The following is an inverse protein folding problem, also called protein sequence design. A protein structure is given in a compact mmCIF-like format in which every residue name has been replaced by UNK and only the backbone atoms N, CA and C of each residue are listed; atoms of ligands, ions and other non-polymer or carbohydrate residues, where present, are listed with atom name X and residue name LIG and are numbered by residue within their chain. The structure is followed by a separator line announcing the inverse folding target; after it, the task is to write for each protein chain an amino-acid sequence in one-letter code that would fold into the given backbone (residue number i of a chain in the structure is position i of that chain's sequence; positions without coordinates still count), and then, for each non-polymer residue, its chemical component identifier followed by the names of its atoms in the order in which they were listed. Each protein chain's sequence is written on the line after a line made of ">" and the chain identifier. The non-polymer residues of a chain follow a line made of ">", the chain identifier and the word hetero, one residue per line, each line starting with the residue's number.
data_IF_270309965647
#
_entry.id   IF_270309965647
#
_cell.length_a   1.000
_cell.length_b   1.000
_cell.length_c   1.000
_cell.angle_alpha   90.00
_cell.angle_beta   90.00
_cell.angle_gamma   90.00
#
_symmetry.space_group_name_H-M   'P 1'
#
loop_
_entity.id
_entity.type
_entity.pdbx_description
1 polymer ?
#
# COMPACT_ATOMS: atom_id res chain seq x y z
N UNK A 1 -16.59 11.29 -17.46
CA UNK A 1 -16.22 11.34 -15.75
C UNK A 1 -15.71 9.95 -15.20
N UNK A 2 -14.54 10.39 -14.11
CA UNK A 2 -13.72 9.32 -14.30
C UNK A 2 -14.23 8.36 -13.08
N UNK A 3 -14.17 7.36 -12.76
CA UNK A 3 -14.39 6.27 -11.08
C UNK A 3 -13.75 6.83 -10.21
N UNK A 4 -14.47 7.05 -9.02
CA UNK A 4 -14.09 7.67 -7.62
C UNK A 4 -13.85 6.14 -7.16
N UNK A 5 -12.33 5.51 -6.48
CA UNK A 5 -11.88 4.48 -5.52
C UNK A 5 -11.33 5.46 -4.04
N UNK A 6 -11.76 4.37 -3.18
CA UNK A 6 -11.30 5.23 -1.72
C UNK A 6 -10.53 3.44 -1.09
N UNK A 7 -9.24 3.49 -1.16
CA UNK A 7 -7.91 2.57 -0.45
C UNK A 7 -8.19 3.61 0.89
N UNK A 8 -8.19 2.06 2.07
CA UNK A 8 -7.74 2.30 3.29
C UNK A 8 -6.52 1.60 3.99
N UNK A 9 -5.56 2.14 4.43
CA UNK A 9 -4.70 1.02 5.14
C UNK A 9 -4.12 0.99 6.75
N UNK A 10 -4.95 0.31 7.54
CA UNK A 10 -5.18 0.17 9.19
C UNK A 10 -3.39 -0.13 9.39
N UNK A 11 -2.69 0.68 9.70
CA UNK A 11 -1.10 0.90 9.89
C UNK A 11 -0.94 0.99 11.72
N UNK A 12 -0.52 0.05 12.19
CA UNK A 12 -0.07 0.42 14.03
C UNK A 12 -0.49 2.13 14.16
N UNK A 13 0.73 2.88 13.73
CA UNK A 13 0.85 4.09 13.82
C UNK A 13 -0.36 5.15 13.43
N UNK A 14 -0.86 4.94 12.52
CA UNK A 14 -1.78 5.44 11.32
C UNK A 14 -2.92 4.88 10.68
N UNK A 15 -3.75 5.08 10.50
CA UNK A 15 -4.67 5.12 9.61
C UNK A 15 -4.37 6.11 8.53
N UNK A 16 -4.21 5.36 7.13
CA UNK A 16 -3.99 6.27 5.60
C UNK A 16 -5.59 6.09 5.14
N UNK A 17 -5.84 7.36 4.40
CA UNK A 17 -6.73 7.09 3.67
C UNK A 17 -7.04 7.75 2.01
N UNK A 18 -6.75 6.82 1.26
CA UNK A 18 -6.53 7.80 -0.13
C UNK A 18 -7.59 7.52 -1.00
N UNK A 19 -8.07 8.67 -1.48
CA UNK A 19 -9.74 8.87 -2.65
C UNK A 19 -8.51 9.23 -3.83
N UNK A 20 -9.05 8.34 -5.11
CA UNK A 20 -8.41 8.61 -6.24
C UNK A 20 -9.54 8.53 -6.99
N UNK A 21 -9.67 9.69 -8.79
CA UNK A 21 -10.32 9.85 -9.81
C UNK A 21 -9.50 9.13 -10.72
N UNK A 22 -10.16 7.86 -11.64
CA UNK A 22 -9.73 7.85 -12.75
C UNK A 22 -10.51 8.39 -13.91
N UNK A 23 -9.37 9.20 -14.48
CA UNK A 23 -9.97 10.11 -15.86
C UNK A 23 -8.86 9.46 -17.14
N UNK A 24 -9.74 8.57 -17.81
CA UNK A 24 -8.66 8.72 -19.47
C UNK A 24 -6.94 7.53 -18.84
N UNK A 25 -7.32 6.87 -18.53
CA UNK A 25 -6.41 5.98 -17.51
C UNK A 25 -5.16 6.95 -16.59
N UNK A 26 -5.20 7.68 -16.16
CA UNK A 26 -4.70 8.54 -15.33
C UNK A 26 -5.39 8.78 -13.94
N UNK A 27 -4.96 8.40 -13.14
CA UNK A 27 -5.18 8.56 -11.38
C UNK A 27 -5.06 9.79 -11.30
N UNK A 28 -5.70 10.71 -10.11
CA UNK A 28 -5.76 12.09 -9.69
C UNK A 28 -5.88 11.55 -8.00
N UNK A 29 -5.77 11.75 -7.26
CA UNK A 29 -5.96 11.68 -5.55
C UNK A 29 -6.35 13.27 -5.50
N UNK A 30 -7.77 12.80 -4.61
CA UNK A 30 -8.54 14.18 -4.37
C UNK A 30 -8.37 14.07 -3.42
N UNK A 31 -8.31 12.95 -2.36
CA UNK A 31 -7.92 13.50 -0.87
C UNK A 31 -6.68 12.23 -0.26
N UNK A 32 -5.58 12.93 0.26
CA UNK A 32 -4.98 11.82 0.96
C UNK A 32 -4.48 12.50 2.76
N UNK A 33 -5.54 10.90 3.60
CA UNK A 33 -5.24 11.37 5.07
C UNK A 33 -4.59 10.75 5.67
N UNK A 34 -4.35 10.73 6.96
CA UNK A 34 -3.30 9.86 7.73
C UNK A 34 -3.61 10.56 9.23
N UNK A 35 -4.42 9.76 9.87
CA UNK A 35 -4.67 10.06 11.23
C UNK A 35 -4.07 8.77 12.24
N UNK A 36 -3.93 9.18 13.55
CA UNK A 36 -3.39 8.40 14.56
C UNK A 36 -4.27 7.05 14.44
N UNK A 37 -3.67 6.23 14.99
CA UNK A 37 -3.98 4.87 14.99
C UNK A 37 -3.96 4.13 16.48
N UNK A 38 -5.10 3.60 17.27
CA UNK A 38 -5.15 3.02 18.46
C UNK A 38 -5.65 1.60 17.87
N UNK A 39 -5.43 0.98 19.05
CA UNK A 39 -5.99 -0.97 19.03
C UNK A 39 -5.03 -1.38 17.82
N UNK A 40 -4.32 -1.13 16.85
CA UNK A 40 -3.90 -2.00 16.39
C UNK A 40 -2.25 -2.12 16.12
N UNK A 41 -1.81 -3.60 16.27
CA UNK A 41 -0.46 -3.54 16.50
C UNK A 41 -0.26 -4.75 14.92
N UNK A 42 1.04 -4.47 14.64
CA UNK A 42 1.73 -5.32 13.67
C UNK A 42 1.04 -5.50 12.53
N UNK A 43 -0.26 -4.70 12.00
CA UNK A 43 -1.45 -4.39 11.43
C UNK A 43 -2.54 -5.52 11.67
N UNK A 44 -2.71 -5.60 12.80
CA UNK A 44 -3.39 -6.82 13.11
C UNK A 44 -4.74 -5.80 14.58
N UNK A 45 -5.98 -6.03 14.20
CA UNK A 45 -6.77 -5.42 15.36
C UNK A 45 -6.75 -6.51 16.69
N UNK A 46 -5.97 -5.44 17.90
CA UNK A 46 -6.03 -5.83 19.08
C UNK A 46 -7.65 -5.28 19.63
N UNK A 47 -7.36 -4.32 19.94
CA UNK A 47 -8.62 -3.93 19.99
C UNK A 47 -10.21 -2.98 18.96
N UNK A 48 -11.32 -3.40 18.47
CA UNK A 48 -12.03 -3.04 18.15
C UNK A 48 -12.52 -2.08 18.30
N UNK A 49 -12.86 -1.58 18.96
CA UNK A 49 -13.41 -0.54 19.92
C UNK A 49 -12.73 0.93 19.35
N UNK A 50 -11.35 0.83 19.98
CA UNK A 50 -10.25 1.40 19.78
C UNK A 50 -10.12 2.00 18.06
N UNK A 51 -9.75 0.63 17.57
CA UNK A 51 -9.60 0.56 16.47
C UNK A 51 -10.43 1.71 15.40
N UNK A 52 -12.00 1.09 15.84
CA UNK A 52 -13.04 1.75 14.79
C UNK A 52 -13.36 3.21 14.82
N UNK A 53 -12.94 3.57 16.95
CA UNK A 53 -12.80 5.18 16.85
C UNK A 53 -11.86 5.88 16.07
N UNK A 54 -10.56 5.41 15.70
CA UNK A 54 -9.32 5.92 14.73
C UNK A 54 -10.21 6.33 13.21
N UNK A 55 -10.61 4.89 12.72
CA UNK A 55 -10.55 4.62 11.59
C UNK A 55 -12.43 5.85 11.16
N UNK A 56 -12.90 6.09 12.25
CA UNK A 56 -14.21 6.78 11.86
C UNK A 56 -13.47 7.99 11.85
N UNK A 57 -12.56 8.55 12.55
CA UNK A 57 -12.29 9.84 12.73
C UNK A 57 -11.05 9.89 11.44
N UNK A 58 -10.55 8.65 10.81
CA UNK A 58 -9.96 9.49 9.69
C UNK A 58 -10.70 9.23 8.86
N UNK A 59 -11.92 8.42 8.54
CA UNK A 59 -12.80 8.64 7.81
C UNK A 59 -13.90 10.21 6.98
N UNK A 60 -14.03 10.56 8.49
CA UNK A 60 -14.18 12.06 9.04
C UNK A 60 -13.52 13.21 8.18
N UNK A 61 -12.34 12.88 8.45
CA UNK A 61 -11.47 14.03 8.36
C UNK A 61 -11.21 14.05 6.38
N UNK A 62 -11.40 12.95 5.66
CA UNK A 62 -11.39 12.66 4.38
C UNK A 62 -12.67 12.93 3.81
N UNK A 63 -13.92 12.88 4.39
CA UNK A 63 -14.70 12.93 4.16
C UNK A 63 -15.54 14.44 3.91
N UNK A 64 -15.00 15.54 4.83
CA UNK A 64 -14.75 16.75 5.49
C UNK A 64 -14.10 17.20 4.43
N UNK A 65 -13.14 16.79 3.84
CA UNK A 65 -12.55 17.34 2.70
C UNK A 65 -12.85 16.75 1.16
N UNK A 66 -13.67 15.94 1.10
CA UNK A 66 -14.01 15.74 -0.44
C UNK A 66 -15.25 16.25 -0.23
N UNK A 67 -16.12 16.67 0.96
CA UNK A 67 -17.77 17.36 1.02
C UNK A 67 -18.61 16.33 1.41
N UNK A 68 -18.13 15.05 1.00
CA UNK A 68 -19.19 13.64 0.27
C UNK A 68 -18.68 12.48 1.66
N UNK A 69 -19.90 11.77 1.80
CA UNK A 69 -19.39 10.53 3.34
C UNK A 69 -18.69 9.78 2.62
N UNK A 70 -17.70 9.05 2.66
CA UNK A 70 -17.38 7.71 2.52
C UNK A 70 -18.07 6.58 3.47
N UNK A 71 -18.60 5.89 1.81
CA UNK A 71 -19.29 4.72 3.13
C UNK A 71 -19.05 3.24 2.43
N UNK A 72 -18.08 3.17 1.45
CA UNK A 72 -17.11 1.78 0.67
C UNK A 72 -16.03 2.52 1.06
N UNK A 73 -15.03 1.35 1.07
CA UNK A 73 -13.63 1.32 1.41
C UNK A 73 -13.09 -0.35 0.27
N UNK A 74 -11.71 0.27 -0.41
CA UNK A 74 -10.98 -1.37 -0.31
C UNK A 74 -9.79 -1.40 0.54
N UNK A 75 -9.32 -2.22 1.15
CA UNK A 75 -9.04 -2.46 2.37
C UNK A 75 -7.72 -3.11 1.76
N UNK A 76 -6.31 -2.48 2.81
CA UNK A 76 -5.41 -3.07 2.72
C UNK A 76 -5.11 -4.01 4.12
N UNK A 77 -4.72 -5.60 3.64
CA UNK A 77 -4.74 -6.33 4.34
C UNK A 77 -3.15 -6.64 5.21
N UNK A 78 -2.77 -6.95 6.05
CA UNK A 78 -1.10 -7.04 6.13
C UNK A 78 -0.63 -8.71 5.74
N UNK A 79 0.34 -8.74 5.18
CA UNK A 79 0.63 -10.05 4.65
C UNK A 79 1.54 -11.14 5.11
N UNK A 80 1.43 -10.32 6.44
CA UNK A 80 2.08 -11.20 7.58
C UNK A 80 1.55 -12.64 7.55
N UNK A 81 2.43 -13.69 7.64
CA UNK A 81 1.52 -15.30 7.52
C UNK A 81 1.16 -15.03 6.51
N UNK A 82 0.61 -14.65 5.55
CA UNK A 82 0.32 -15.35 3.70
C UNK A 82 0.86 -16.28 3.63
N UNK A 83 -0.21 -17.01 2.89
CA UNK A 83 0.09 -18.34 2.10
C UNK A 83 -0.45 -17.82 0.68
N UNK A 84 0.64 -18.68 -0.16
CA UNK A 84 0.88 -18.22 -1.66
C UNK A 84 0.55 -19.80 -2.38
N UNK A 85 -0.22 -20.15 -3.10
CA UNK A 85 -0.27 -20.96 -3.67
C UNK A 85 -0.49 -21.07 -5.35
N UNK A 86 0.15 -22.03 -6.41
CA UNK A 86 -0.43 -21.82 -7.66
C UNK A 86 -1.82 -22.74 -7.77
N UNK A 87 -2.86 -22.42 -8.69
CA UNK A 87 -3.86 -23.06 -8.64
C UNK A 87 -4.03 -22.88 -10.41
N UNK A 88 -5.01 -23.83 -10.79
CA UNK A 88 -5.30 -23.74 -12.55
C UNK A 88 -6.69 -23.82 -11.98
N UNK A 89 -7.48 -23.44 -13.52
CA UNK A 89 -8.75 -23.20 -13.49
C UNK A 89 -9.10 -23.36 -14.97
N UNK A 90 -10.21 -23.23 -15.39
CA UNK A 90 -10.62 -23.56 -17.08
C UNK A 90 -12.13 -23.14 -17.06
N UNK A 91 -12.01 -22.54 -18.40
CA UNK A 91 -13.63 -22.80 -19.03
C UNK A 91 -13.55 -23.06 -19.94
N UNK A 92 -15.30 -23.41 -20.83
CA UNK A 92 -15.58 -23.51 -22.09
C UNK A 92 -15.69 -22.08 -22.64
N UNK A 93 -15.83 -21.82 -23.31
CA UNK A 93 -15.85 -20.68 -24.43
C UNK A 93 -16.95 -20.84 -25.23
N UNK A 94 -18.23 -20.35 -25.14
CA UNK A 94 -19.38 -20.18 -25.45
C UNK A 94 -19.47 -19.09 -27.35
N UNK A 95 -18.76 -18.31 -26.39
CA UNK A 95 -19.01 -17.06 -27.12
C UNK A 95 -18.32 -17.01 -28.99
N UNK A 96 -18.94 -17.59 -29.76
CA UNK A 96 -17.85 -17.50 -30.99
C UNK A 96 -17.31 -15.99 -31.38
N UNK A 97 -17.55 -15.10 -30.98
CA UNK A 97 -17.08 -13.82 -31.32
C UNK A 97 -15.59 -13.53 -30.58
N UNK A 98 -15.58 -14.03 -29.37
CA UNK A 98 -14.53 -14.18 -28.62
C UNK A 98 -14.64 -14.30 -27.03
N UNK A 99 -13.24 -14.35 -26.14
CA UNK A 99 -13.44 -14.75 -25.00
C UNK A 99 -13.52 -13.16 -24.36
N UNK A 100 -14.62 -13.53 -23.67
CA UNK A 100 -15.04 -12.28 -22.73
C UNK A 100 -14.76 -12.10 -21.25
N UNK A 101 -14.99 -11.30 -20.65
CA UNK A 101 -14.72 -11.00 -18.92
C UNK A 101 -15.18 -11.63 -18.01
N UNK A 102 -16.73 -12.42 -18.59
CA UNK A 102 -17.34 -13.65 -17.96
C UNK A 102 -16.46 -14.54 -17.76
N UNK A 103 -16.02 -15.06 -19.26
CA UNK A 103 -14.99 -16.32 -19.34
C UNK A 103 -13.78 -15.79 -17.97
N UNK A 104 -13.33 -14.89 -18.49
CA UNK A 104 -12.55 -14.60 -17.56
C UNK A 104 -12.62 -15.03 -15.77
N UNK A 105 -13.51 -14.46 -15.57
CA UNK A 105 -13.99 -14.73 -14.30
C UNK A 105 -14.66 -16.17 -13.99
N UNK A 106 -14.74 -17.04 -15.08
CA UNK A 106 -15.99 -17.84 -14.66
C UNK A 106 -14.38 -19.02 -14.61
N UNK A 107 -12.86 -18.70 -15.58
CA UNK A 107 -11.79 -19.41 -15.19
C UNK A 107 -11.26 -19.11 -14.16
N UNK A 108 -10.88 -18.09 -13.36
CA UNK A 108 -10.94 -17.74 -12.15
C UNK A 108 -11.57 -18.65 -10.99
N UNK A 109 -12.68 -18.32 -11.32
CA UNK A 109 -14.03 -19.30 -10.39
C UNK A 109 -13.29 -20.67 -10.04
N UNK A 110 -13.25 -20.95 -11.13
CA UNK A 110 -12.72 -22.70 -11.64
C UNK A 110 -11.64 -22.98 -10.50
N UNK A 111 -10.60 -22.17 -10.88
CA UNK A 111 -9.48 -22.54 -10.16
C UNK A 111 -9.34 -22.51 -8.65
N UNK A 112 -10.74 -21.93 -7.92
CA UNK A 112 -11.08 -21.76 -6.53
C UNK A 112 -11.77 -23.33 -6.24
N UNK A 113 -12.10 -24.27 -6.98
CA UNK A 113 -12.47 -25.30 -6.44
C UNK A 113 -11.94 -26.37 -6.11
N UNK A 114 -12.17 -26.65 -4.93
CA UNK A 114 -11.38 -28.23 -4.43
C UNK A 114 -10.54 -27.26 -3.63
N UNK A 115 -10.28 -26.11 -3.32
CA UNK A 115 -9.61 -25.67 -2.40
C UNK A 115 -9.83 -25.67 -1.11
N UNK A 116 -8.91 -25.73 -0.43
CA UNK A 116 -9.00 -25.78 1.38
C UNK A 116 -9.16 -24.40 1.92
N UNK A 117 -10.17 -24.05 2.30
CA UNK A 117 -10.34 -22.73 3.12
C UNK A 117 -10.97 -22.64 4.52
N UNK A 118 -10.29 -23.72 4.95
CA UNK A 118 -11.34 -24.60 6.69
C UNK A 118 -10.82 -23.42 7.08
N UNK A 119 -9.75 -22.73 7.70
CA UNK A 119 -8.59 -21.87 8.53
C UNK A 119 -8.03 -20.86 7.69
N UNK A 120 -8.12 -20.60 6.84
CA UNK A 120 -7.95 -19.29 5.61
C UNK A 120 -8.73 -18.78 4.86
N UNK A 121 -8.44 -18.00 4.55
CA UNK A 121 -9.80 -16.79 3.57
C UNK A 121 -9.15 -16.38 2.51
N UNK A 122 -9.38 -16.38 1.29
CA UNK A 122 -8.85 -15.90 0.06
C UNK A 122 -8.84 -14.25 0.28
N UNK A 123 -7.45 -13.55 -0.07
CA UNK A 123 -7.67 -11.86 -0.19
C UNK A 123 -7.25 -11.62 -1.47
N UNK A 124 -6.41 -13.11 -2.40
CA UNK A 124 -6.31 -12.18 -3.74
C UNK A 124 -6.37 -13.39 -4.85
N UNK A 125 -6.45 -13.39 -5.87
CA UNK A 125 -6.45 -14.32 -6.97
C UNK A 125 -5.73 -13.59 -7.94
N UNK A 126 -4.46 -13.76 -8.41
CA UNK A 126 -3.99 -13.07 -9.26
C UNK A 126 -3.65 -14.05 -10.72
N UNK A 127 -3.96 -13.83 -11.44
CA UNK A 127 -3.98 -14.73 -13.28
C UNK A 127 -2.14 -14.39 -13.37
N UNK A 128 -1.32 -15.46 -13.86
CA UNK A 128 -0.10 -15.71 -14.25
C UNK A 128 0.01 -15.39 -15.58
N UNK A 129 -0.91 -16.06 -15.76
CA UNK A 129 -1.44 -16.44 -17.55
C UNK A 129 -2.57 -16.98 -17.73
N UNK A 130 -2.96 -16.78 -18.84
CA UNK A 130 -4.14 -17.14 -19.49
C UNK A 130 -3.85 -18.77 -20.56
N UNK A 131 -3.92 -19.40 -21.00
CA UNK A 131 -3.82 -20.37 -21.93
C UNK A 131 -5.17 -20.50 -22.99
N UNK A 132 -5.36 -20.69 -24.35
CA UNK A 132 -6.32 -20.24 -24.80
C UNK A 132 -6.07 -21.36 -25.97
N UNK A 133 -6.60 -22.63 -25.81
CA UNK A 133 -6.73 -24.12 -26.96
C UNK A 133 -5.58 -24.67 -26.79
N UNK A 134 -5.02 -24.72 -25.33
CA UNK A 134 -3.22 -25.38 -25.11
C UNK A 134 -2.14 -24.98 -25.72
N UNK A 135 -2.24 -23.75 -26.36
CA UNK A 135 -1.38 -22.97 -27.40
C UNK A 135 -1.03 -21.81 -27.03
N UNK A 136 -2.21 -21.13 -27.18
CA UNK A 136 -1.93 -19.31 -26.96
C UNK A 136 -1.91 -19.09 -25.26
N UNK A 137 -0.52 -18.22 -25.27
CA UNK A 137 -0.44 -17.65 -23.53
C UNK A 137 -0.56 -15.61 -24.02
N UNK A 138 -1.37 -15.87 -22.93
CA UNK A 138 -1.68 -13.99 -22.70
C UNK A 138 -1.87 -13.69 -21.11
N UNK A 139 -1.63 -12.53 -20.99
CA UNK A 139 -2.42 -11.74 -19.40
C UNK A 139 -3.28 -11.15 -19.76
N UNK A 140 -3.87 -11.01 -20.73
CA UNK A 140 -5.39 -10.44 -21.23
C UNK A 140 -5.65 -11.22 -22.32
N UNK A 141 -6.89 -12.19 -22.17
CA UNK A 141 -7.28 -13.25 -23.21
C UNK A 141 -8.20 -12.65 -24.09
N UNK A 142 -9.41 -10.94 -23.55
CA UNK A 142 -10.19 -10.95 -24.42
C UNK A 142 -9.86 -10.27 -25.29
N UNK A 143 -11.26 -10.58 -26.33
CA UNK A 143 -11.91 -10.10 -27.24
C UNK A 143 -10.84 -11.75 -28.57
N UNK A 144 -9.82 -12.49 -28.04
CA UNK A 144 -9.24 -13.57 -28.74
C UNK A 144 -9.95 -14.84 -29.07
N UNK A 145 -10.11 -16.06 -30.15
CA UNK A 145 -10.77 -16.70 -29.94
C UNK A 145 -10.41 -17.65 -29.83
N UNK A 146 -11.30 -18.29 -29.46
CA UNK A 146 -11.06 -19.72 -28.79
C UNK A 146 -11.98 -20.42 -28.09
N UNK A 147 -11.74 -22.50 -28.09
CA UNK A 147 -12.60 -23.23 -27.21
C UNK A 147 -12.45 -23.43 -25.66
N UNK A 148 -11.38 -23.06 -25.41
CA UNK A 148 -11.25 -23.20 -23.98
C UNK A 148 -10.07 -22.58 -23.49
N UNK A 149 -10.52 -21.50 -22.83
CA UNK A 149 -9.97 -20.72 -21.55
C UNK A 149 -8.99 -21.23 -19.93
N UNK A 150 -8.32 -21.71 -20.32
CA UNK A 150 -6.86 -22.73 -19.02
C UNK A 150 -6.41 -21.25 -18.37
N UNK A 151 -6.54 -21.29 -17.09
CA UNK A 151 -5.41 -20.06 -16.21
C UNK A 151 -4.64 -20.67 -15.29
N UNK A 152 -3.80 -19.88 -14.58
CA UNK A 152 -3.06 -20.10 -13.41
C UNK A 152 -3.11 -18.82 -12.92
N UNK A 153 -3.37 -19.28 -11.33
CA UNK A 153 -3.34 -18.28 -11.02
C UNK A 153 -2.22 -18.16 -9.60
N UNK A 154 -2.13 -17.39 -8.81
CA UNK A 154 -2.12 -17.46 -7.46
C UNK A 154 -2.65 -17.00 -6.82
N UNK A 155 -2.88 -17.78 -5.75
CA UNK A 155 -3.99 -17.32 -4.96
C UNK A 155 -3.31 -16.85 -3.27
N UNK A 156 -3.70 -15.96 -2.56
CA UNK A 156 -2.96 -15.74 -1.76
C UNK A 156 -4.79 -15.97 -0.50
N UNK A 157 -3.75 -16.34 0.88
CA UNK A 157 -4.82 -16.58 1.67
C UNK A 157 -4.15 -15.91 2.78
N UNK A 158 -4.72 -15.93 3.63
CA UNK A 158 -4.64 -15.58 5.66
C UNK A 158 -5.26 -15.88 6.50
N UNK A 159 -5.61 -16.06 7.60
CA UNK A 159 -5.92 -16.40 8.64
C UNK A 159 -7.13 -15.84 8.56
N UNK A 160 -8.39 -16.85 8.82
CA UNK A 160 -9.88 -16.72 9.06
C UNK A 160 -10.41 -15.62 9.67
N UNK A 161 -10.15 -15.66 11.07
CA UNK A 161 -10.07 -14.93 12.32
C UNK A 161 -9.18 -13.63 12.23
N UNK A 162 -8.33 -13.74 11.85
CA UNK A 162 -7.24 -12.28 11.63
C UNK A 162 -8.60 -10.98 10.43
N UNK A 163 -8.56 -12.38 9.46
CA UNK A 163 -8.91 -11.08 8.73
C UNK A 163 -10.61 -10.91 8.85
N UNK A 164 -11.44 -11.55 9.55
CA UNK A 164 -12.62 -11.17 9.79
C UNK A 164 -12.73 -9.87 10.57
N UNK A 165 -11.52 -10.37 11.60
CA UNK A 165 -12.17 -9.24 12.52
C UNK A 165 -11.36 -7.71 12.45
N UNK A 166 -10.65 -7.69 11.16
CA UNK A 166 -10.19 -6.59 10.06
C UNK A 166 -11.93 -5.81 9.46
N UNK A 167 -12.29 -6.65 8.93
CA UNK A 167 -13.39 -6.51 8.09
C UNK A 167 -14.85 -6.17 9.35
N UNK A 168 -15.18 -6.78 10.03
CA UNK A 168 -15.53 -6.72 11.11
C UNK A 168 -15.32 -5.08 11.71
N UNK A 169 -14.53 -4.26 12.22
CA UNK A 169 -13.58 -3.32 12.76
C UNK A 169 -13.83 -2.47 11.57
N UNK A 170 -13.79 -2.45 10.29
CA UNK A 170 -14.20 -1.53 9.22
C UNK A 170 -16.20 -1.83 9.25
N UNK A 171 -16.64 -2.82 9.52
CA UNK A 171 -18.45 -2.19 9.35
C UNK A 171 -18.60 -1.28 10.68
N UNK A 172 -18.11 -1.66 11.67
CA UNK A 172 -18.36 -1.38 12.87
C UNK A 172 -17.69 0.26 12.84
N UNK A 173 -17.11 0.30 12.25
CA UNK A 173 -16.63 1.81 11.90
C UNK A 173 -17.78 2.43 10.80
N UNK A 174 -18.49 1.88 10.23
CA UNK A 174 -19.77 2.52 8.99
C UNK A 174 -19.71 2.88 7.97
N UNK A 175 -18.25 1.66 7.02
CA UNK A 175 -18.17 1.46 5.81
C UNK A 175 -18.34 0.13 5.25
N UNK A 176 -18.79 -0.08 4.27
CA UNK A 176 -18.45 -1.25 3.77
C UNK A 176 -17.55 -1.13 2.84
N UNK A 177 -16.72 -2.92 3.22
CA UNK A 177 -15.07 -3.14 2.29
C UNK A 177 -15.58 -3.98 1.26
N UNK A 178 -15.61 -3.36 0.24
CA UNK A 178 -15.99 -3.69 -1.26
C UNK A 178 -15.14 -4.83 -1.19
N UNK A 179 -13.68 -4.75 -1.70
CA UNK A 179 -12.42 -5.29 -1.67
C UNK A 179 -11.18 -5.41 -0.76
N UNK A 180 -10.57 -6.39 -0.77
CA UNK A 180 -9.39 -6.63 0.17
C UNK A 180 -8.33 -7.19 -0.44
N UNK A 181 -6.50 -6.31 -0.20
CA UNK A 181 -5.55 -7.09 -0.92
C UNK A 181 -4.44 -6.49 -0.06
N UNK A 182 -3.53 -7.58 -0.36
CA UNK A 182 -2.08 -6.98 0.85
C UNK A 182 -2.12 -5.71 0.55
N UNK A 183 -1.11 -5.07 1.90
CA UNK A 183 -0.24 -3.99 1.45
C UNK A 183 0.75 -3.91 0.42
N UNK A 184 1.32 -5.22 0.61
CA UNK A 184 2.20 -5.51 -0.67
C UNK A 184 1.79 -5.60 -1.90
N UNK A 185 0.63 -5.80 -2.32
CA UNK A 185 -0.36 -5.43 -3.77
C UNK A 185 0.12 -4.29 -3.90
N UNK A 186 -1.24 -2.87 -3.40
CA UNK A 186 -0.88 -2.09 -3.01
C UNK A 186 0.17 -1.39 -3.35
N UNK A 187 1.37 -2.06 -2.67
CA UNK A 187 3.18 -0.96 -2.90
C UNK A 187 3.59 -1.15 -4.36
N UNK A 188 3.01 -2.33 -4.87
CA UNK A 188 3.47 -2.77 -6.01
C UNK A 188 2.50 -2.17 -7.21
N UNK A 189 1.23 -1.56 -6.99
CA UNK A 189 0.26 -1.16 -8.08
C UNK A 189 0.81 0.43 -7.97
N UNK A 190 1.17 0.81 -6.67
CA UNK A 190 1.58 2.59 -6.95
C UNK A 190 2.61 2.57 -7.80
N UNK A 191 3.59 1.73 -7.86
CA UNK A 191 4.87 1.98 -8.73
C UNK A 191 5.15 1.08 -10.51
N UNK A 192 4.31 0.72 -10.29
CA UNK A 192 3.79 -0.87 -11.36
C UNK A 192 3.66 0.24 -12.88
N UNK A 193 4.44 -0.64 -13.54
CA UNK A 193 5.00 -0.07 -14.97
C UNK A 193 5.66 -1.04 -16.20
N UNK A 194 5.37 -0.97 -17.04
CA UNK A 194 5.89 -2.02 -18.28
C UNK A 194 7.20 -2.75 -17.31
N UNK A 195 8.65 -1.82 -17.60
CA UNK A 195 9.48 -2.72 -16.99
C UNK A 195 9.25 -3.79 -15.62
N UNK A 196 8.70 -3.15 -14.58
CA UNK A 196 8.76 -4.70 -13.59
C UNK A 196 7.80 -5.43 -13.88
N UNK A 197 6.77 -5.20 -14.57
CA UNK A 197 5.85 -6.18 -15.14
C UNK A 197 6.49 -7.28 -16.10
N UNK A 198 8.27 -7.21 -16.48
CA UNK A 198 8.39 -8.16 -17.10
C UNK A 198 9.90 -8.81 -16.32
N UNK A 199 10.05 -8.13 -14.80
CA UNK A 199 11.15 -8.38 -14.07
C UNK A 199 10.74 -9.51 -12.90
N UNK A 200 11.97 -9.72 -12.16
CA UNK A 200 11.57 -10.04 -11.00
C UNK A 200 12.48 -8.83 -9.81
N UNK A 201 11.51 -8.91 -9.16
CA UNK A 201 11.98 -8.01 -7.79
C UNK A 201 11.28 -7.86 -6.60
N UNK A 202 12.18 -6.94 -5.69
CA UNK A 202 11.24 -7.31 -4.45
C UNK A 202 10.83 -5.77 -3.79
N UNK A 203 9.82 -6.08 -3.11
CA UNK A 203 9.43 -4.42 -1.86
C UNK A 203 9.58 -4.54 -0.58
N UNK A 204 10.35 -3.84 -0.18
CA UNK A 204 10.48 -3.70 1.25
C UNK A 204 9.54 -2.19 1.71
N UNK A 205 8.67 -2.94 2.59
CA UNK A 205 8.08 -2.06 3.18
C UNK A 205 8.59 -2.36 5.03
N UNK A 206 8.74 -0.56 5.27
CA UNK A 206 9.32 -0.10 6.71
C UNK A 206 8.37 0.30 7.30
N UNK A 207 7.15 -0.67 8.48
CA UNK A 207 6.67 0.05 8.96
C UNK A 207 6.93 0.73 10.04
N UNK A 208 5.39 0.73 10.80
CA UNK A 208 6.34 0.77 12.60
C UNK A 208 6.74 0.24 13.24
N UNK A 209 6.30 -1.14 13.18
CA UNK A 209 6.29 -2.30 14.08
C UNK A 209 7.31 -3.47 13.53
N UNK A 210 6.88 -3.44 12.03
CA UNK A 210 7.62 -4.59 11.22
C UNK A 210 8.10 -4.02 9.48
N UNK A 211 8.87 -4.60 8.93
CA UNK A 211 9.30 -4.56 8.02
C UNK A 211 8.51 -5.24 7.09
N UNK A 212 7.73 -5.73 6.10
CA UNK A 212 7.68 -6.31 5.36
C UNK A 212 8.53 -6.71 4.12
N UNK A 213 8.88 -7.83 3.59
CA UNK A 213 9.65 -7.97 2.23
C UNK A 213 8.97 -8.94 1.17
N UNK A 214 7.93 -8.53 0.21
CA UNK A 214 7.57 -9.33 -0.84
C UNK A 214 8.17 -9.45 -2.40
N UNK A 215 8.38 -10.68 -2.91
CA UNK A 215 9.36 -11.23 -3.78
C UNK A 215 8.04 -11.04 -5.05
N UNK A 216 7.96 -10.65 -6.05
CA UNK A 216 7.22 -9.84 -7.25
C UNK A 216 7.70 -10.86 -8.39
N UNK A 217 7.75 -11.71 -8.97
CA UNK A 217 7.68 -12.15 -10.19
C UNK A 217 6.79 -11.97 -11.59
N UNK A 218 6.82 -10.91 -12.85
CA UNK A 218 6.49 -10.15 -13.81
C UNK A 218 5.32 -9.96 -13.11
N UNK A 219 4.92 -9.19 -12.20
CA UNK A 219 3.95 -8.15 -11.84
C UNK A 219 3.34 -8.82 -10.88
N UNK A 220 3.42 -10.46 -10.36
CA UNK A 220 3.17 -11.36 -9.61
C UNK A 220 3.35 -11.45 -7.97
N UNK A 221 2.97 -11.38 -6.91
CA UNK A 221 3.33 -11.68 -5.84
C UNK A 221 3.34 -12.66 -5.58
N UNK A 222 5.07 -13.94 -5.63
CA UNK A 222 5.09 -14.91 -5.03
C UNK A 222 5.56 -15.95 -3.67
N UNK A 223 6.55 -14.49 -2.88
CA UNK A 223 6.45 -14.66 -1.71
C UNK A 223 6.46 -13.65 -0.97
N UNK A 224 6.27 -13.88 0.14
CA UNK A 224 6.38 -12.58 1.33
C UNK A 224 7.11 -13.35 2.52
N UNK A 225 7.69 -12.43 3.43
CA UNK A 225 8.86 -12.54 4.59
C UNK A 225 8.12 -11.13 5.48
N UNK A 226 8.17 -11.45 6.72
CA UNK A 226 7.69 -10.18 7.44
C UNK A 226 8.81 -10.52 8.84
N UNK A 227 9.94 -9.27 8.85
CA UNK A 227 10.51 -8.82 10.24
C UNK A 227 9.87 -8.07 10.88
N UNK A 228 9.86 -9.07 12.48
CA UNK A 228 9.50 -7.95 13.72
C UNK A 228 10.45 -6.89 14.02
N UNK A 229 10.81 -5.62 13.27
CA UNK A 229 11.05 -4.70 13.47
C UNK A 229 10.95 -3.51 12.44
N UNK A 230 10.87 -2.65 13.13
CA UNK A 230 10.21 -1.23 11.85
C UNK A 230 11.08 0.06 12.62
N UNK A 231 10.68 1.12 12.48
CA UNK A 231 11.11 2.36 12.60
C UNK A 231 10.72 2.50 14.09
N UNK A 232 9.97 1.74 14.73
CA UNK A 232 9.88 1.94 16.70
C UNK A 232 11.14 1.61 16.95
N UNK A 233 11.77 0.82 16.58
CA UNK A 233 13.15 0.09 17.10
C UNK A 233 14.60 1.34 16.97
N UNK A 234 14.07 2.97 16.15
CA UNK A 234 15.20 3.46 16.02
C UNK A 234 14.40 4.86 17.25
N UNK A 235 13.41 4.83 17.37
CA UNK A 235 12.65 5.58 18.48
C UNK A 235 13.20 5.04 19.67
N UNK A 236 13.36 3.73 20.24
CA UNK A 236 13.60 3.32 20.89
C UNK A 236 15.20 3.01 21.38
N UNK A 237 15.83 3.48 20.61
CA UNK A 237 17.38 3.52 20.68
C UNK A 237 17.56 4.98 21.35
N UNK A 238 16.77 6.00 20.26
CA UNK A 238 17.12 7.49 20.42
C UNK A 238 16.68 7.89 22.33
N UNK A 239 15.08 6.92 22.72
CA UNK A 239 15.09 7.06 23.64
C UNK A 239 15.44 6.84 24.52
N UNK A 240 16.46 5.21 24.51
CA UNK A 240 17.87 4.49 25.81
C UNK A 240 19.25 5.49 25.65
N UNK A 241 19.29 6.12 24.48
CA UNK A 241 20.56 6.87 24.73
C UNK A 241 20.50 8.26 24.95
N UNK A 242 19.65 9.05 24.54
CA UNK A 242 19.57 10.29 25.66
C UNK A 242 18.61 10.65 26.39
N UNK A 243 17.90 9.30 26.70
CA UNK A 243 16.85 9.81 28.14
C UNK A 243 15.69 10.48 27.59
N UNK A 244 15.67 10.41 26.39
CA UNK A 244 14.26 11.26 25.86
C UNK A 244 12.82 10.52 25.68
N UNK A 245 11.86 11.26 25.82
CA UNK A 245 10.66 10.97 25.74
C UNK A 245 10.13 10.23 24.24
N UNK A 246 9.14 9.08 24.32
CA UNK A 246 9.08 8.31 23.03
C UNK A 246 8.52 9.41 22.28
N UNK A 247 7.41 10.14 22.67
CA UNK A 247 7.13 11.35 21.73
C UNK A 247 8.41 12.28 21.07
N UNK A 248 9.53 12.70 21.67
CA UNK A 248 10.11 13.80 21.30
C UNK A 248 11.47 12.13 20.78
N UNK A 249 11.80 11.22 20.76
CA UNK A 249 12.49 10.58 20.08
C UNK A 249 11.63 10.33 18.46
N UNK A 250 10.47 10.20 18.65
CA UNK A 250 10.35 10.01 17.28
C UNK A 250 10.37 11.83 16.54
N UNK A 251 10.00 12.58 17.16
CA UNK A 251 9.93 13.79 16.17
C UNK A 251 11.63 14.57 16.05
N UNK A 252 12.73 13.46 16.89
CA UNK A 252 14.01 13.84 16.36
C UNK A 252 14.31 13.44 15.23
N UNK A 253 13.66 11.81 15.45
CA UNK A 253 13.88 10.53 14.34
C UNK A 253 13.70 11.34 12.69
N UNK A 254 12.11 11.88 13.00
CA UNK A 254 11.52 12.15 11.68
C UNK A 254 11.61 14.03 11.17
N UNK A 255 12.17 14.74 12.23
CA UNK A 255 12.25 16.37 11.59
C UNK A 255 13.67 16.28 11.86
N UNK A 256 15.09 15.84 12.80
CA UNK A 256 16.25 16.57 12.98
C UNK A 256 16.91 15.51 12.40
N UNK A 257 16.79 14.38 12.61
CA UNK A 257 18.09 13.23 12.02
C UNK A 257 18.37 12.73 10.81
N UNK A 258 19.52 12.51 10.11
CA UNK A 258 19.46 12.18 8.64
C UNK A 258 20.03 10.53 8.69
N UNK A 259 19.64 10.00 7.82
CA UNK A 259 19.54 8.49 7.84
C UNK A 259 21.27 7.89 7.52
N UNK A 260 22.00 9.34 7.34
CA UNK A 260 23.50 9.02 6.65
C UNK A 260 24.11 10.41 7.72
N UNK A 261 25.06 9.58 8.94
CA UNK A 261 25.42 10.65 9.79
C UNK A 261 26.33 11.59 9.18
N UNK A 262 27.13 11.15 8.32
CA UNK A 262 27.62 11.68 7.48
C UNK A 262 27.23 13.59 6.75
N UNK A 263 26.27 13.31 6.47
CA UNK A 263 25.27 14.66 6.07
C UNK A 263 24.99 15.33 7.20
N UNK A 264 24.56 14.87 8.28
CA UNK A 264 24.28 15.36 9.64
C UNK A 264 25.41 17.01 10.20
N UNK A 265 24.15 18.26 10.72
CA UNK A 265 25.41 18.94 11.08
C UNK A 265 25.36 19.12 12.08
N UNK A 266 27.15 18.86 12.80
CA UNK A 266 27.49 19.30 14.16
C UNK A 266 27.14 20.17 15.11
N UNK A 267 26.77 21.47 14.19
CA UNK A 267 26.34 22.68 15.22
C UNK A 267 24.77 22.04 15.42
N UNK A 268 24.08 21.87 14.68
CA UNK A 268 22.78 21.80 15.13
C UNK A 268 22.36 21.34 16.15
N UNK A 269 21.64 21.53 17.08
CA UNK A 269 20.91 20.92 18.10
C UNK A 269 19.51 20.99 18.44
N UNK A 270 18.83 19.64 19.15
CA UNK A 270 17.45 19.93 19.51
C UNK A 270 17.56 19.89 21.08
N UNK A 271 16.42 20.55 21.53
CA UNK A 271 16.21 20.88 23.22
C UNK A 271 15.66 19.30 23.69
N UNK A 272 16.18 18.65 24.53
CA UNK A 272 15.28 17.49 24.81
C UNK A 272 14.71 17.80 26.30
N UNK A 273 13.66 17.71 27.03
CA UNK A 273 13.26 17.48 28.18
C UNK A 273 13.36 16.53 28.76
N UNK A 274 14.33 16.14 30.16
CA UNK A 274 14.66 14.65 30.23
C UNK A 274 13.83 14.64 31.87
N UNK A 275 13.51 15.61 32.38
CA UNK A 275 12.74 16.15 33.57
C UNK A 275 11.82 17.08 33.69
N UNK A 276 11.02 17.51 34.81
CA UNK A 276 10.44 18.76 34.67
C UNK A 276 10.85 19.78 34.41
N UNK A 277 12.07 19.98 35.04
CA UNK A 277 13.19 21.16 35.11
C UNK A 277 14.48 20.84 34.55
N UNK A 278 14.75 20.12 34.13
CA UNK A 278 16.31 19.97 33.12
C UNK A 278 15.90 19.29 32.18
N UNK A 279 16.53 20.41 31.16
CA UNK A 279 16.52 20.24 29.63
C UNK A 279 18.09 19.88 29.01
N UNK A 280 18.01 19.32 28.24
CA UNK A 280 19.35 18.51 27.67
C UNK A 280 19.34 19.30 25.95
N UNK A 281 20.78 19.48 25.36
CA UNK A 281 20.86 20.04 24.07
C UNK A 281 21.37 18.48 23.75
N UNK A 282 20.85 17.97 22.51
CA UNK A 282 21.59 16.71 21.49
C UNK A 282 21.61 17.45 19.97
N UNK A 283 23.02 17.59 19.71
CA UNK A 283 23.55 17.59 18.45
C UNK A 283 23.12 16.83 17.19
N UNK A 284 22.71 16.83 16.25
CA UNK A 284 22.28 16.17 14.82
C UNK A 284 22.68 14.97 14.58
N UNK A 285 24.33 15.33 14.65
CA UNK A 285 25.17 14.26 14.39
C UNK A 285 25.18 12.74 15.69
N UNK A 286 24.70 13.12 16.49
CA UNK A 286 24.57 11.54 17.48
C UNK A 286 23.58 11.06 17.28
N UNK A 287 22.28 12.51 17.40
CA UNK A 287 20.85 11.23 16.66
C UNK A 287 21.03 10.52 15.66
N UNK A 288 21.64 11.16 14.75
CA UNK A 288 21.82 10.66 12.70
C UNK A 288 22.86 9.34 13.05
N UNK A 289 23.41 9.26 13.70
CA UNK A 289 24.55 8.34 14.40
C UNK A 289 23.62 7.11 14.39
N UNK A 290 22.84 7.20 15.67
CA UNK A 290 22.06 6.14 16.66
C UNK A 290 21.28 5.36 15.15
N UNK A 291 20.50 6.48 14.60
CA UNK A 291 19.97 6.63 13.52
C UNK A 291 19.78 6.01 12.26
N UNK A 292 21.24 6.23 11.72
CA UNK A 292 21.78 5.12 10.49
C UNK A 292 22.40 4.03 10.86
N UNK A 293 22.73 3.76 11.89
CA UNK A 293 23.11 2.08 12.82
C UNK A 293 21.81 1.36 12.60
N UNK A 294 21.00 1.84 12.66
CA UNK A 294 20.05 0.75 13.47
C UNK A 294 19.28 0.73 12.11
N UNK A 295 19.07 1.82 10.90
CA UNK A 295 18.41 1.79 10.06
C UNK A 295 19.38 0.87 9.15
N UNK A 296 20.26 1.30 8.69
CA UNK A 296 21.75 0.18 8.44
C UNK A 296 21.24 -1.40 8.83
N UNK A 297 20.83 -1.84 9.67
CA UNK A 297 20.38 -2.95 10.25
C UNK A 297 19.64 -3.72 9.82
N UNK A 298 18.22 -2.71 10.10
CA UNK A 298 16.85 -3.24 9.39
C UNK A 298 17.39 -3.18 7.90
N UNK A 299 17.68 -2.84 6.80
CA UNK A 299 18.36 -3.06 5.45
C UNK A 299 19.21 -4.02 4.99
N UNK A 300 19.93 -4.87 5.72
CA UNK A 300 20.81 -6.00 6.29
C UNK A 300 20.12 -7.12 6.15
N UNK A 301 19.17 -7.35 7.62
CA UNK A 301 18.25 -7.71 7.49
C UNK A 301 16.75 -7.94 6.50
N UNK A 302 16.88 -7.13 6.01
CA UNK A 302 15.91 -7.16 4.80
C UNK A 302 16.12 -7.50 3.56
N UNK A 303 17.63 -7.25 3.35
CA UNK A 303 18.61 -7.94 2.26
C UNK A 303 19.04 -9.36 2.60
N UNK A 304 19.16 -9.84 3.58
CA UNK A 304 19.33 -11.42 3.83
C UNK A 304 17.61 -12.07 3.82
N UNK A 305 16.64 -11.45 4.23
CA UNK A 305 15.21 -11.94 3.54
C UNK A 305 15.14 -12.30 2.34
N UNK A 306 15.22 -11.38 1.68
CA UNK A 306 15.27 -11.55 0.65
C UNK A 306 16.00 -12.98 -0.27
N UNK A 307 17.11 -13.03 0.28
CA UNK A 307 17.71 -14.49 0.02
C UNK A 307 17.72 -15.45 0.56
N UNK A 308 16.55 -15.58 1.68
CA UNK A 308 15.69 -16.32 2.21
C UNK A 308 14.41 -16.89 1.14
N UNK A 309 13.92 -15.73 0.65
CA UNK A 309 12.51 -15.99 0.43
C UNK A 309 13.03 -16.45 -1.66
N UNK A 310 13.93 -16.32 -1.85
CA UNK A 310 14.13 -16.51 -3.07
C UNK A 310 15.57 -16.74 -3.44
N UNK A 311 15.99 -17.93 -4.66
CA UNK A 311 17.08 -18.30 -5.37
C UNK A 311 17.38 -17.55 -6.73
N UNK A 312 16.21 -16.68 -7.10
CA UNK A 312 15.72 -15.59 -8.23
C UNK A 312 17.27 -14.56 -8.28
N UNK A 313 17.23 -14.16 -9.68
CA UNK A 313 18.14 -12.44 -9.63
C UNK A 313 16.68 -11.32 -9.67
N UNK A 314 17.17 -10.94 -8.30
CA UNK A 314 16.52 -9.75 -7.94
C UNK A 314 17.07 -8.10 -8.71
N UNK A 315 16.23 -8.26 -9.84
CA UNK A 315 16.56 -7.30 -10.62
C UNK A 315 16.00 -5.34 -10.63
N UNK A 316 15.56 -5.09 -9.56
CA UNK A 316 14.88 -3.85 -9.11
C UNK A 316 14.63 -4.64 -7.47
N UNK A 317 14.30 -3.45 -6.69
CA UNK A 317 14.10 -3.36 -5.03
C UNK A 317 13.77 -2.21 -4.87
N UNK A 318 12.43 -2.22 -4.24
CA UNK A 318 11.74 -0.82 -3.89
C UNK A 318 11.57 -0.33 -2.69
N UNK A 319 11.72 0.34 -2.13
CA UNK A 319 11.90 0.48 -0.46
C UNK A 319 10.58 1.64 -0.53
N UNK A 320 9.82 1.58 0.55
CA UNK A 320 8.73 2.26 0.69
C UNK A 320 8.06 2.13 3.02
N UNK A 321 7.39 2.69 2.82
CA UNK A 321 7.11 2.95 3.89
C UNK A 321 7.46 4.41 4.89
N UNK A 322 7.06 4.66 6.13
CA UNK A 322 7.31 6.03 7.03
C UNK A 322 8.67 5.98 7.23
N UNK A 323 9.47 5.48 7.48
CA UNK A 323 10.71 5.07 7.43
C UNK A 323 12.20 5.92 6.59
N UNK A 324 10.96 5.15 4.89
CA UNK A 324 11.90 5.67 3.71
C UNK A 324 11.89 7.14 3.57
N UNK A 325 11.04 7.73 4.35
CA UNK A 325 11.02 9.69 4.53
C UNK A 325 12.32 10.58 5.15
N UNK A 326 12.96 10.03 5.63
CA UNK A 326 14.02 10.19 6.43
C UNK A 326 15.34 10.86 5.22
N UNK A 327 15.39 12.31 6.01
CA UNK A 327 16.49 12.75 5.43
C UNK A 327 17.88 12.28 4.63
N UNK A 328 18.26 12.05 3.50
CA UNK A 328 19.19 11.23 2.47
C UNK A 328 19.16 9.60 2.83
N UNK A 329 17.86 9.03 3.13
CA UNK A 329 17.68 7.91 3.27
C UNK A 329 18.02 6.59 1.95
N UNK A 330 18.24 7.74 1.09
CA UNK A 330 18.27 7.00 -0.68
C UNK A 330 19.76 6.87 -0.86
N UNK A 331 20.74 7.48 -0.57
CA UNK A 331 21.80 7.36 -0.27
C UNK A 331 22.37 6.70 0.66
N UNK A 332 21.87 6.28 1.70
CA UNK A 332 21.69 4.93 2.62
C UNK A 332 21.32 3.39 1.86
N UNK A 333 20.49 3.53 1.31
CA UNK A 333 19.67 2.31 0.22
C UNK A 333 20.72 2.21 -0.93
N UNK A 334 21.42 3.08 -1.23
CA UNK A 334 22.58 3.16 -2.83
C UNK A 334 23.76 2.44 -1.93
N UNK A 335 23.97 2.65 -0.78
CA UNK A 335 25.22 1.93 0.00
C UNK A 335 24.79 0.74 0.52
N UNK A 336 23.91 0.58 1.05
CA UNK A 336 23.66 -1.26 1.21
C UNK A 336 23.55 -1.82 0.05
N UNK A 337 22.54 -1.59 -1.09
CA UNK A 337 21.88 -2.72 -1.95
C UNK A 337 22.41 -2.25 -3.67
N UNK A 338 23.51 -1.17 -3.46
CA UNK A 338 23.88 -0.68 -4.65
C UNK A 338 22.43 -0.28 -5.33
N UNK A 339 23.11 0.14 -7.15
CA UNK A 339 21.43 0.85 -8.35
C UNK A 339 20.14 0.18 -8.23
N UNK A 340 20.63 -0.96 -7.91
CA UNK A 340 19.30 -1.97 -8.09
C UNK A 340 18.02 -1.66 -6.92
N UNK A 341 18.49 -0.95 -5.88
CA UNK A 341 17.63 -0.48 -5.30
C UNK A 341 17.13 0.92 -5.00
N UNK A 342 15.99 0.92 -5.07
CA UNK A 342 15.45 2.65 -5.13
C UNK A 342 14.00 2.61 -4.19
N UNK A 343 14.43 4.42 -3.43
CA UNK A 343 13.41 4.70 -2.34
C UNK A 343 11.84 4.79 -3.25
N UNK A 344 11.13 4.54 -3.00
CA UNK A 344 9.86 4.26 -3.77
C UNK A 344 9.14 5.79 -4.33
N UNK A 345 9.23 6.44 -5.31
CA UNK A 345 9.00 7.43 -5.89
C UNK A 345 7.59 7.30 -6.22
N UNK A 346 6.39 8.31 -5.56
CA UNK A 346 4.82 8.19 -6.42
C UNK A 346 5.13 10.01 -7.13
N UNK A 347 5.10 9.78 -8.11
CA UNK A 347 4.72 11.30 -8.77
C UNK A 347 2.86 11.42 -9.32
N UNK A 348 2.54 11.68 -8.11
CA UNK A 348 1.76 11.78 -7.96
C UNK A 348 0.91 13.80 -7.26
N UNK A 349 0.49 14.43 -7.70
CA UNK A 349 0.62 15.81 -6.68
C UNK A 349 -0.60 15.73 -5.11
N UNK A 350 -1.27 14.69 -5.37
CA UNK A 350 -1.87 14.12 -4.27
C UNK A 350 -1.28 13.41 -3.17
N UNK A 351 0.01 13.10 -3.51
CA UNK A 351 0.36 12.36 -2.72
C UNK A 351 2.00 12.77 -2.30
N UNK A 352 2.86 12.66 -1.79
CA UNK A 352 3.98 13.32 -1.12
C UNK A 352 5.05 12.72 -0.18
N UNK A 353 4.30 11.14 0.23
CA UNK A 353 4.62 11.10 1.29
C UNK A 353 4.46 9.14 0.94
N UNK A 354 5.84 8.01 0.96
CA UNK A 354 5.54 7.13 0.54
C UNK A 354 4.75 5.77 1.49
N UNK A 355 4.25 6.41 2.78
CA UNK A 355 3.52 5.67 3.97
C UNK A 355 2.02 5.69 3.27
N UNK A 356 1.53 6.34 2.03
CA UNK A 356 0.71 6.34 1.22
C UNK A 356 0.63 5.40 0.26
N UNK A 357 1.95 4.68 -0.51
CA UNK A 357 1.86 3.42 -1.60
C UNK A 357 0.63 2.63 -1.34
N UNK A 358 0.84 1.74 -0.49
CA UNK A 358 -0.55 0.62 -0.38
C UNK A 358 -1.91 1.21 -0.75
N UNK A 359 -2.32 2.09 0.20
CA UNK A 359 -3.44 2.89 -0.19
C UNK A 359 -3.90 3.55 -1.29
N UNK A 360 -3.12 3.95 -2.30
CA UNK A 360 -3.15 4.59 -3.28
C UNK A 360 -2.99 3.14 -4.49
N UNK A 361 -2.21 2.34 -4.44
CA UNK A 361 -1.71 1.25 -5.08
C UNK A 361 -3.02 0.13 -5.59
N UNK A 362 -3.34 0.56 -3.62
CA UNK A 362 -5.09 -1.05 -3.76
C UNK A 362 -5.89 -0.38 -5.09
N UNK A 363 -6.19 0.82 -4.76
CA UNK A 363 -7.41 1.98 -5.97
C UNK A 363 -6.97 1.19 -7.57
N UNK A 364 -5.82 1.30 -7.69
CA UNK A 364 -5.14 0.73 -8.94
C UNK A 364 -5.58 -0.78 -9.28
N UNK A 365 -5.16 -1.22 -8.23
CA UNK A 365 -5.50 -2.86 -8.36
C UNK A 365 -6.66 -3.12 -8.54
N UNK A 366 -7.63 -2.93 -7.92
CA UNK A 366 -8.89 -2.94 -7.89
C UNK A 366 -9.86 -2.34 -9.35
N UNK A 367 -9.60 -1.49 -10.06
CA UNK A 367 -9.71 -0.93 -11.02
C UNK A 367 -8.86 -1.59 -12.33
N UNK A 368 -7.70 -2.28 -12.05
CA UNK A 368 -7.10 -3.38 -12.56
C UNK A 368 -8.43 -4.89 -13.22
N UNK A 369 -8.53 -5.49 -11.73
CA UNK A 369 -9.39 -6.42 -11.92
C UNK A 369 -10.57 -6.23 -12.11
N UNK A 370 -11.16 -5.02 -11.77
CA UNK A 370 -12.55 -4.85 -12.72
C UNK A 370 -12.36 -5.18 -13.95
N UNK A 371 -11.33 -3.97 -14.98
CA UNK A 371 -11.18 -4.23 -15.92
C UNK A 371 -10.69 -5.60 -16.96
N UNK A 372 -9.65 -6.44 -15.90
CA UNK A 372 -9.68 -7.65 -16.64
C UNK A 372 -11.05 -8.71 -17.14
N UNK A 373 -12.02 -8.23 -16.31
CA UNK A 373 -13.23 -9.01 -15.97
C UNK A 373 -14.40 -8.26 -16.75
N UNK A 374 -13.92 -7.10 -17.80
CA UNK A 374 -15.31 -6.05 -18.06
C UNK A 374 -16.31 -5.54 -17.04
N UNK A 375 -16.20 -5.04 -15.78
CA UNK A 375 -16.64 -4.58 -15.12
C UNK A 375 -16.57 -3.58 -14.40
N UNK A 376 -17.80 -2.27 -13.74
CA UNK A 376 -17.61 -1.11 -13.42
C UNK A 376 -18.19 -1.19 -12.18
N UNK A 377 -17.36 -0.52 -11.21
CA UNK A 377 -18.42 -0.20 -10.06
C UNK A 377 -17.75 0.74 -9.32
N UNK A 378 -18.76 1.31 -9.07
CA UNK A 378 -18.96 3.48 -8.44
C UNK A 378 -19.14 3.35 -6.96
N UNK A 379 -17.79 3.70 -6.39
CA UNK A 379 -18.13 3.53 -4.58
C UNK A 379 -18.65 4.66 -4.20
N UNK A 380 -18.80 5.79 -4.89
CA UNK A 380 -19.41 7.24 -4.63
C UNK A 380 -20.08 7.19 -5.81
N UNK A 381 -22.15 7.62 -5.13
CA UNK A 381 -23.19 7.73 -6.09
C UNK A 381 -22.67 8.73 -7.02
N UNK A 382 -23.70 8.75 -8.29
CA UNK A 382 -23.45 10.12 -9.24
C UNK A 382 -23.75 11.23 -8.25
N UNK A 383 -25.53 10.91 -7.36
CA UNK A 383 -25.66 12.51 -6.71
C UNK A 383 -24.71 12.78 -5.37
N UNK A 384 -23.95 11.91 -5.26
CA UNK A 384 -22.87 12.31 -4.39
C UNK A 384 -22.02 13.01 -4.71
N UNK A 385 -21.74 12.18 -5.93
CA UNK A 385 -20.63 13.62 -6.91
C UNK A 385 -20.71 14.48 -7.15
N UNK A 386 -21.94 14.90 -7.74
CA UNK A 386 -22.91 15.98 -8.03
C UNK A 386 -22.45 16.72 -6.88
N UNK A 387 -22.90 16.36 -6.04
CA UNK A 387 -22.58 17.14 -4.40
C UNK A 387 -21.53 17.91 -4.27
N UNK A 388 -20.21 17.05 -4.56
CA UNK A 388 -18.79 17.40 -4.82
C UNK A 388 -18.71 18.27 -5.95
N UNK A 389 -19.35 18.61 -6.58
CA UNK A 389 -19.19 19.49 -8.01
C UNK A 389 -20.00 21.25 -7.38
N UNK A 390 -20.46 20.72 -6.11
CA UNK A 390 -21.91 22.56 -6.37
C UNK A 390 -21.01 23.35 -5.42
N UNK A 391 -19.76 23.00 -5.01
CA UNK A 391 -19.07 24.22 -3.94
C UNK A 391 -18.60 25.29 -4.82
N UNK A 392 -18.60 25.13 -5.88
CA UNK A 392 -18.29 26.63 -6.90
C UNK A 392 -18.54 26.60 -8.42
N UNK A 393 -19.79 27.72 -8.30
CA UNK A 393 -20.72 27.95 -9.37
C UNK A 393 -19.94 28.31 -10.78
N UNK A 394 -18.61 28.56 -10.91
CA UNK A 394 -17.52 29.13 -11.87
C UNK A 394 -16.55 28.39 -12.50
N UNK A 395 -16.64 27.14 -12.20
CA UNK A 395 -15.56 26.22 -12.43
C UNK A 395 -15.93 24.94 -13.66
N UNK A 396 -14.98 25.17 -14.94
CA UNK A 396 -15.48 24.33 -15.61
C UNK A 396 -15.62 22.29 -15.47
N UNK A 397 -16.74 21.45 -15.85
CA UNK A 397 -16.91 20.63 -15.05
C UNK A 397 -16.06 19.55 -15.62
N UNK A 398 -14.73 19.44 -15.63
CA UNK A 398 -13.68 18.61 -16.36
C UNK A 398 -13.80 17.47 -15.41
N UNK A 399 -13.09 17.55 -14.61
CA UNK A 399 -12.72 16.68 -13.46
C UNK A 399 -12.88 17.55 -11.75
N UNK A 400 -12.54 16.20 -10.46
CA UNK A 400 -13.02 16.74 -9.49
C UNK A 400 -11.59 16.95 -9.23
N UNK A 401 -10.22 16.87 -10.04
CA UNK A 401 -9.05 17.22 -9.37
C UNK A 401 -8.86 18.76 -9.65
N UNK A 402 -9.72 19.44 -10.64
CA UNK A 402 -9.96 20.41 -11.01
C UNK A 402 -10.30 21.46 -9.95
N UNK A 403 -11.19 20.87 -9.27
CA UNK A 403 -12.15 21.63 -8.32
C UNK A 403 -11.51 21.93 -6.72
N UNK A 404 -10.72 20.86 -6.49
CA UNK A 404 -10.05 20.49 -5.27
C UNK A 404 -8.24 20.83 -5.41
N UNK A 405 -7.31 21.31 -6.75
CA UNK A 405 -6.48 21.65 -6.78
C UNK A 405 -6.58 23.20 -7.40
N UNK A 406 -7.82 23.37 -8.57
CA UNK A 406 -7.65 24.81 -9.31
C UNK A 406 -7.72 25.94 -8.34
N UNK A 407 -7.69 25.97 -6.81
CA UNK A 407 -7.27 27.42 -6.74
C UNK A 407 -6.32 27.76 -5.75
N UNK A 408 -4.82 26.93 -6.66
CA UNK A 408 -3.40 27.01 -6.37
C UNK A 408 -2.96 27.98 -8.13
N UNK A 409 -3.77 27.76 -9.25
CA UNK A 409 -3.37 28.34 -10.44
C UNK A 409 -3.99 29.83 -10.80
N UNK A 410 -4.45 30.68 -8.98
CA UNK A 410 -5.15 31.83 -9.97
C UNK A 410 -4.02 32.91 -8.73
N UNK A 411 -3.33 32.90 -9.40
CA UNK A 411 -2.04 34.00 -9.09
C UNK A 411 -0.67 34.47 -9.81
N UNK A 412 -0.51 35.03 -11.23
CA UNK A 412 0.42 36.13 -11.57
C UNK A 412 -0.30 36.82 -11.78
#
# INVERSE_FOLDING_TARGET
>A
MGDIYTGIDLGTNSIKIVVTEKVNDKYYVLASISSPSNGIKNGFIEDSKAASSSIKKALRQASDRLGVKITKVIACVPPSNCKMDIVLGSTSVIDYNGITGEDVSNALLDSLKGQDFTNDELVTAMPISFTIDDSNVTKDPKGMKGSLLETRVVISTMEKGALYRILETLKLSGVETVDIAFTSTGDYFAIKNKKYDELVGAIINIGEQSTNISIFNKGIQIKNGTLPVGSVNVDKDITYVFKAKPSEAREMKENFAMALANYADSNDKWEITIDKDTKKEVHQLGVSKIVEARVREILKLAKNEIKNLTNREIRYIIITGGLSELAGFNYLVEQEFGFVAKVCDITNMGIRHNKYSSCYGITKYFDDKLALRDKHYKMISDDDRESMLVIDSNVTKETMFNKVFGHFDGNN
#
